data_IF_031268165624
#
_entry.id   IF_031268165624
#
_cell.length_a   1.000
_cell.length_b   1.000
_cell.length_c   1.000
_cell.angle_alpha   90.00
_cell.angle_beta   90.00
_cell.angle_gamma   90.00
#
_symmetry.space_group_name_H-M   'P 1'
#
loop_
_entity.id
_entity.type
_entity.pdbx_description
1 polymer ?
#
# COMPACT_ATOMS: atom_id res chain seq x y z
N UNK A 1 21.56 3.93 24.91
CA UNK A 1 20.58 2.51 24.01
C UNK A 1 19.51 1.93 24.62
N UNK A 2 18.68 1.87 24.65
CA UNK A 2 17.98 0.85 25.14
C UNK A 2 18.22 -0.82 24.40
N UNK A 3 18.25 -2.13 25.31
CA UNK A 3 18.10 -3.15 24.76
C UNK A 3 17.36 -3.62 23.84
N UNK A 4 17.93 -4.51 22.63
CA UNK A 4 16.61 -4.46 21.78
C UNK A 4 15.34 -5.18 22.26
N UNK A 5 15.52 -5.93 23.40
CA UNK A 5 14.17 -6.07 24.51
C UNK A 5 13.30 -5.22 24.81
N UNK A 6 14.16 -4.48 25.73
CA UNK A 6 13.68 -3.05 26.05
C UNK A 6 12.64 -2.15 25.28
N UNK A 7 13.32 -2.04 24.13
CA UNK A 7 12.99 -1.29 23.11
C UNK A 7 11.46 -2.06 22.35
N UNK A 8 11.90 -3.15 21.97
CA UNK A 8 10.19 -4.07 21.54
C UNK A 8 9.29 -3.84 22.85
N UNK A 9 9.24 -3.83 23.45
CA UNK A 9 8.70 -4.08 25.00
C UNK A 9 8.28 -2.72 24.81
N UNK A 10 8.50 -1.37 24.79
CA UNK A 10 8.18 0.09 24.83
C UNK A 10 6.76 0.22 23.62
N UNK A 11 7.15 -0.40 22.46
CA UNK A 11 6.49 -0.63 20.97
C UNK A 11 5.54 -1.45 21.61
N UNK A 12 5.55 -2.38 21.57
CA UNK A 12 3.98 -3.24 22.43
C UNK A 12 3.17 -2.69 23.01
N UNK A 13 3.84 -2.10 24.46
CA UNK A 13 2.92 -0.86 25.08
C UNK A 13 2.42 0.45 24.63
N UNK A 14 2.88 0.75 23.64
CA UNK A 14 2.45 1.82 22.66
C UNK A 14 1.43 1.08 21.87
N UNK A 15 1.45 -0.11 21.07
CA UNK A 15 0.65 -0.37 20.41
C UNK A 15 -0.97 -0.89 20.97
N UNK A 16 -0.40 -1.46 22.22
CA UNK A 16 -1.82 -1.94 22.97
C UNK A 16 -2.57 -0.52 23.25
N UNK A 17 -1.91 0.13 24.09
CA UNK A 17 -2.42 1.53 24.10
C UNK A 17 -3.11 2.27 22.99
N UNK A 18 -2.61 2.28 21.68
CA UNK A 18 -3.26 2.66 20.18
C UNK A 18 -4.70 1.69 20.36
N UNK A 19 -4.40 0.60 20.57
CA UNK A 19 -5.27 -0.57 20.52
C UNK A 19 -6.63 0.15 21.37
N UNK A 20 -6.08 0.19 22.43
CA UNK A 20 -7.77 0.90 23.58
C UNK A 20 -7.93 1.71 23.27
N UNK A 21 -7.44 2.60 22.79
CA UNK A 21 -8.22 4.13 22.31
C UNK A 21 -8.81 4.26 21.18
N UNK A 22 -8.58 2.75 20.14
CA UNK A 22 -9.26 2.80 19.19
C UNK A 22 -8.49 3.73 18.07
N UNK A 23 -7.88 4.45 18.49
CA UNK A 23 -6.93 5.76 17.20
C UNK A 23 -5.16 4.72 17.24
N UNK A 24 -5.17 5.47 15.83
CA UNK A 24 -3.39 5.16 14.75
C UNK A 24 -3.63 6.70 14.65
N UNK A 25 -2.24 7.29 14.45
CA UNK A 25 -2.19 7.80 13.02
C UNK A 25 -1.44 7.44 12.08
N UNK A 26 -2.31 8.06 11.11
CA UNK A 26 -2.34 7.32 9.67
C UNK A 26 -1.62 8.70 8.65
N UNK A 27 -0.36 8.24 7.66
CA UNK A 27 -0.29 9.12 7.26
C UNK A 27 -0.24 8.84 5.66
N UNK A 28 -0.62 9.60 5.06
CA UNK A 28 -1.34 9.43 3.83
C UNK A 28 -0.23 9.84 2.27
N UNK A 29 0.66 8.56 1.34
CA UNK A 29 1.29 9.03 0.44
C UNK A 29 0.79 8.93 -0.81
N UNK A 30 0.44 10.39 -1.65
CA UNK A 30 -0.74 10.66 -2.82
C UNK A 30 0.29 9.47 -3.57
N UNK A 31 -0.16 8.99 -4.88
CA UNK A 31 0.00 8.24 -6.44
C UNK A 31 -0.14 9.19 -7.44
N UNK A 32 0.70 9.77 -7.90
CA UNK A 32 0.50 10.12 -9.10
C UNK A 32 0.07 9.91 -10.41
N UNK A 33 -0.94 9.55 -11.24
CA UNK A 33 -1.26 9.43 -12.32
C UNK A 33 -0.64 10.47 -13.04
N UNK A 34 0.16 10.13 -14.06
CA UNK A 34 0.90 11.04 -15.04
C UNK A 34 0.32 10.65 -16.58
N UNK A 35 -0.81 10.72 -16.73
CA UNK A 35 -1.56 10.49 -18.24
C UNK A 35 -2.98 11.99 -17.33
N UNK A 36 -3.25 11.36 -16.45
CA UNK A 36 -4.29 12.20 -16.17
C UNK A 36 -3.97 13.80 -15.23
N UNK A 37 -2.21 14.22 -14.98
CA UNK A 37 -1.50 14.74 -14.03
C UNK A 37 -2.04 15.71 -12.85
N UNK A 38 -2.87 14.41 -12.20
CA UNK A 38 -2.89 14.89 -11.28
C UNK A 38 -2.49 13.38 -9.65
N UNK A 39 -3.10 13.61 -8.66
CA UNK A 39 -3.08 12.59 -7.36
C UNK A 39 -4.56 11.95 -8.19
N UNK A 40 -4.50 10.41 -7.95
CA UNK A 40 -5.81 10.02 -8.21
C UNK A 40 -5.89 8.87 -7.28
N UNK A 41 -4.91 8.54 -6.39
CA UNK A 41 -4.85 7.11 -5.60
C UNK A 41 -3.84 7.57 -4.43
N UNK A 42 -3.53 6.75 -3.02
CA UNK A 42 -2.93 7.18 -1.96
C UNK A 42 -2.46 5.96 -1.34
N UNK A 43 -1.50 5.86 -0.61
CA UNK A 43 -1.68 5.06 0.68
C UNK A 43 -1.53 5.20 1.64
N UNK A 44 -1.93 4.48 2.52
CA UNK A 44 -1.88 4.71 4.57
C UNK A 44 -1.33 4.16 4.59
N UNK A 45 -0.38 5.05 5.47
CA UNK A 45 0.91 4.25 6.45
C UNK A 45 0.62 4.60 8.02
N UNK A 46 0.90 3.66 8.51
CA UNK A 46 0.51 3.32 9.82
C UNK A 46 1.79 4.11 10.31
N UNK A 47 1.56 5.32 11.00
CA UNK A 47 2.49 6.17 12.20
C UNK A 47 2.15 5.46 13.75
N UNK A 48 3.37 5.49 14.71
CA UNK A 48 2.88 5.04 16.19
C UNK A 48 4.34 6.04 16.44
N UNK A 49 3.64 7.05 17.14
CA UNK A 49 4.12 8.23 18.03
C UNK A 49 4.94 7.23 19.35
N UNK A 50 6.46 7.92 19.76
CA UNK A 50 7.15 7.20 21.40
C UNK A 50 6.66 8.47 22.27
N UNK A 51 6.60 8.16 23.47
CA UNK A 51 6.37 9.33 24.72
C UNK A 51 6.55 10.77 24.31
N UNK A 52 7.60 10.90 23.88
CA UNK A 52 8.15 12.24 23.59
C UNK A 52 8.03 13.04 21.82
N UNK A 53 6.84 12.05 21.31
CA UNK A 53 6.65 12.58 20.13
C UNK A 53 7.11 12.40 18.57
N UNK A 54 8.23 11.36 18.84
CA UNK A 54 9.10 11.30 17.90
C UNK A 54 8.49 9.72 17.43
N UNK A 55 8.25 9.91 16.15
CA UNK A 55 7.95 8.27 15.12
C UNK A 55 8.73 7.70 14.97
N UNK A 56 8.21 6.22 15.46
CA UNK A 56 8.94 4.95 15.33
C UNK A 56 8.96 4.74 13.99
N UNK A 57 10.02 3.90 13.47
CA UNK A 57 10.08 3.37 12.20
C UNK A 57 8.75 2.58 11.76
N UNK A 58 8.11 2.36 10.84
CA UNK A 58 7.07 1.69 10.80
C UNK A 58 7.08 0.53 10.40
N UNK A 59 8.53 -0.22 9.90
CA UNK A 59 8.51 -1.50 9.90
C UNK A 59 8.99 -2.50 11.22
N UNK A 60 9.32 -1.41 12.49
CA UNK A 60 9.44 -1.59 13.54
C UNK A 60 8.52 -2.49 14.47
N UNK A 61 7.43 -1.18 14.05
CA UNK A 61 6.31 -1.56 14.85
C UNK A 61 5.06 -2.35 14.27
N UNK A 62 5.22 -2.70 12.82
CA UNK A 62 4.52 -3.63 12.78
C UNK A 62 5.36 -5.35 12.56
N UNK A 63 6.83 -5.00 12.78
CA UNK A 63 7.22 -6.57 13.61
C UNK A 63 7.24 -6.68 14.69
N UNK A 64 6.51 -5.93 15.47
CA UNK A 64 6.29 -5.78 17.17
C UNK A 64 4.93 -6.33 17.01
N UNK A 65 4.15 -5.92 16.60
CA UNK A 65 2.31 -6.09 16.57
C UNK A 65 2.71 -7.71 15.47
N UNK A 66 3.02 -8.37 14.80
CA UNK A 66 3.08 -9.36 13.81
C UNK A 66 3.52 -10.41 15.28
N UNK A 67 4.75 -9.94 16.08
CA UNK A 67 5.19 -11.03 17.01
C UNK A 67 4.53 -11.46 17.98
N UNK A 68 3.05 -10.37 17.92
CA UNK A 68 2.29 -10.34 19.34
C UNK A 68 1.14 -10.49 18.78
N UNK A 69 1.04 -11.06 17.62
CA UNK A 69 -0.47 -11.02 16.53
C UNK A 69 -1.70 -10.30 16.85
N UNK A 70 -0.92 -8.70 17.20
CA UNK A 70 -1.57 -7.63 17.16
C UNK A 70 -1.85 -6.95 16.03
N UNK A 71 -1.46 -7.68 14.50
CA UNK A 71 -1.44 -7.41 13.53
C UNK A 71 -3.12 -7.18 12.86
N UNK A 72 -4.11 -7.92 13.34
CA UNK A 72 -5.09 -7.91 13.13
C UNK A 72 -6.03 -6.60 13.20
N UNK A 73 -5.80 -6.56 14.51
CA UNK A 73 -6.38 -5.17 15.36
C UNK A 73 -5.91 -3.90 14.99
N UNK A 74 -4.39 -3.82 14.79
CA UNK A 74 -3.65 -2.34 14.10
C UNK A 74 -4.84 -2.03 12.44
N UNK A 75 -4.12 -3.53 11.85
CA UNK A 75 -4.98 -3.41 10.41
C UNK A 75 -6.53 -2.46 10.25
N UNK A 76 -6.97 -3.29 11.59
CA UNK A 76 -8.29 -3.18 11.38
C UNK A 76 -8.74 -1.17 11.84
N UNK A 77 -7.92 -0.81 12.59
CA UNK A 77 -8.15 0.57 12.69
C UNK A 77 -7.24 1.12 11.49
N UNK A 78 -6.39 1.15 10.92
CA UNK A 78 -5.84 1.96 9.61
C UNK A 78 -6.63 2.13 8.54
N UNK A 79 -7.55 0.63 8.48
CA UNK A 79 -8.62 0.51 7.45
C UNK A 79 -9.46 1.52 7.95
N UNK A 80 -10.28 1.45 8.95
CA UNK A 80 -11.01 2.16 9.66
C UNK A 80 -10.90 4.18 9.10
N UNK A 81 -9.60 4.29 9.79
CA UNK A 81 -9.36 5.53 9.29
C UNK A 81 -9.30 5.80 7.78
N UNK A 82 -8.40 4.89 6.93
CA UNK A 82 -8.55 5.12 5.51
C UNK A 82 -10.14 4.87 5.05
N UNK A 83 -10.97 4.57 5.51
CA UNK A 83 -12.05 4.65 4.92
C UNK A 83 -12.65 6.06 5.21
N UNK A 84 -12.86 6.57 6.77
CA UNK A 84 -13.27 7.62 6.35
C UNK A 84 -12.72 8.71 6.46
N UNK A 85 -11.38 8.44 5.89
CA UNK A 85 -10.67 10.19 5.04
C UNK A 85 -10.78 9.34 3.85
N UNK A 86 -11.16 8.80 3.19
CA UNK A 86 -11.68 8.37 1.69
C UNK A 86 -13.05 8.95 1.87
N UNK A 87 -14.00 8.58 2.61
CA UNK A 87 -15.25 8.98 2.67
C UNK A 87 -15.37 11.20 2.57
N UNK A 88 -14.51 11.46 3.48
CA UNK A 88 -14.31 12.50 3.30
C UNK A 88 -14.01 13.49 2.25
N UNK A 89 -12.54 12.87 1.49
CA UNK A 89 -12.24 13.21 0.04
C UNK A 89 -13.29 12.65 -0.84
N UNK A 90 -14.18 11.90 -0.58
CA UNK A 90 -15.70 11.46 -1.87
C UNK A 90 -16.47 13.01 -1.77
N UNK A 91 -16.70 13.12 -0.34
CA UNK A 91 -17.68 13.86 0.01
C UNK A 91 -17.00 15.53 -1.02
N UNK A 92 -16.08 15.86 -0.81
CA UNK A 92 -15.01 16.97 -1.44
C UNK A 92 -14.93 16.54 -2.88
N UNK A 93 -15.28 15.43 -3.39
CA UNK A 93 -15.26 15.59 -4.80
C UNK A 93 -13.73 15.38 -5.48
N UNK A 94 -12.69 15.14 -4.78
CA UNK A 94 -11.23 15.07 -5.00
C UNK A 94 -10.98 13.87 -6.22
N UNK A 95 -9.69 14.12 -6.54
CA UNK A 95 -9.46 13.03 -7.71
C UNK A 95 -8.69 11.94 -7.07
N UNK A 96 -9.31 11.70 -5.70
CA UNK A 96 -8.38 10.28 -5.43
C UNK A 96 -9.78 9.77 -5.85
N UNK A 97 -9.15 8.12 -6.08
CA UNK A 97 -10.41 6.94 -6.56
C UNK A 97 -10.13 6.38 -5.73
N UNK A 98 -9.36 5.83 -4.69
CA UNK A 98 -9.22 4.92 -3.93
C UNK A 98 -7.71 5.17 -2.88
N UNK A 99 -7.69 4.46 -2.21
CA UNK A 99 -6.90 4.57 -0.61
C UNK A 99 -6.28 3.42 -0.55
N UNK A 100 -5.23 2.96 -0.47
CA UNK A 100 -4.51 1.38 -0.63
C UNK A 100 -3.88 1.42 0.65
N UNK A 101 -4.57 0.19 1.46
CA UNK A 101 -3.85 -0.41 3.18
C UNK A 101 -3.14 -1.40 2.63
N UNK A 102 -2.04 -1.91 3.60
CA UNK A 102 -0.94 -3.15 3.54
C UNK A 102 -1.86 -4.08 4.53
N UNK A 103 -1.73 -5.36 4.08
CA UNK A 103 -2.08 -6.50 4.26
C UNK A 103 -1.05 -7.13 4.72
N UNK A 104 -0.76 -8.05 5.98
CA UNK A 104 0.13 -8.78 6.70
C UNK A 104 -0.29 -10.35 6.21
N UNK A 105 0.61 -11.39 6.71
CA UNK A 105 0.45 -12.62 6.24
C UNK A 105 -0.90 -13.18 7.34
N UNK A 106 -0.58 -12.96 8.62
CA UNK A 106 -2.13 -13.31 9.59
C UNK A 106 -3.19 -12.97 9.05
N UNK A 107 -3.11 -12.09 8.05
CA UNK A 107 -4.41 -11.30 8.02
C UNK A 107 -4.87 -12.35 6.82
N UNK A 108 -4.35 -12.66 5.75
CA UNK A 108 -4.35 -13.58 4.79
C UNK A 108 -4.96 -14.48 4.98
N UNK A 109 -4.20 -15.42 5.96
CA UNK A 109 -4.70 -16.37 6.22
C UNK A 109 -6.10 -16.92 7.06
N UNK A 110 -6.45 -15.60 7.72
CA UNK A 110 -8.11 -16.08 8.59
C UNK A 110 -9.16 -15.89 7.20
N UNK A 111 -9.53 -16.76 7.34
CA UNK A 111 -10.52 -17.10 5.98
C UNK A 111 -11.83 -16.10 6.26
N UNK A 112 -11.84 -15.42 7.56
CA UNK A 112 -13.52 -14.28 7.65
C UNK A 112 -12.66 -12.96 7.59
N UNK A 113 -11.38 -12.73 7.50
CA UNK A 113 -10.92 -11.58 7.09
C UNK A 113 -11.50 -10.51 6.00
N UNK A 114 -11.62 -11.43 4.19
CA UNK A 114 -12.27 -10.49 4.20
C UNK A 114 -13.81 -10.25 4.34
N UNK A 115 -14.56 -11.10 4.56
CA UNK A 115 -15.55 -10.59 5.10
C UNK A 115 -15.97 -8.98 6.13
N UNK A 116 -14.44 -9.25 7.18
CA UNK A 116 -14.53 -8.58 8.33
C UNK A 116 -13.86 -6.96 7.62
N UNK A 117 -13.11 -6.87 6.83
CA UNK A 117 -12.66 -5.72 5.84
C UNK A 117 -14.35 -5.54 4.96
N UNK A 118 -14.87 -6.35 4.33
CA UNK A 118 -15.96 -5.49 4.05
C UNK A 118 -16.94 -5.05 4.97
N UNK A 119 -17.39 -5.48 6.08
CA UNK A 119 -18.02 -4.55 7.19
C UNK A 119 -17.96 -3.43 7.81
N UNK A 120 -16.49 -3.17 7.80
CA UNK A 120 -15.49 -1.94 8.03
C UNK A 120 -16.04 -0.91 7.00
N UNK A 121 -15.93 -1.56 5.92
CA UNK A 121 -15.96 -0.62 4.36
C UNK A 121 -17.59 -0.15 4.34
N UNK A 122 -18.28 -1.36 4.61
CA UNK A 122 -19.59 -0.63 4.94
C UNK A 122 -20.38 0.03 5.97
N UNK A 123 -19.68 0.09 7.04
CA UNK A 123 -20.00 0.69 8.14
C UNK A 123 -19.56 2.40 7.83
N UNK A 124 -18.25 2.46 7.22
CA UNK A 124 -17.75 3.81 6.93
C UNK A 124 -18.67 4.45 5.37
N UNK A 125 -19.81 3.90 5.04
CA UNK A 125 -20.42 4.30 4.27
C UNK A 125 -19.79 4.61 2.86
N UNK A 126 -18.83 3.64 2.70
CA UNK A 126 -18.03 3.89 0.84
C UNK A 126 -18.37 2.84 0.40
N UNK A 127 -18.16 2.77 -1.09
CA UNK A 127 -18.24 1.36 -1.60
C UNK A 127 -16.83 0.45 -1.72
N UNK A 128 -16.76 -0.30 -2.02
CA UNK A 128 -15.38 -1.37 -1.98
C UNK A 128 -14.12 -0.86 -2.87
N UNK A 129 -14.63 -0.76 -4.08
CA UNK A 129 -13.72 0.07 -5.56
C UNK A 129 -13.30 1.04 -4.92
N UNK A 130 -13.68 1.78 -3.32
CA UNK A 130 -13.02 2.81 -2.79
C UNK A 130 -11.67 2.54 -2.06
N UNK A 131 -11.67 1.03 -1.64
CA UNK A 131 -9.97 0.72 -1.00
C UNK A 131 -9.69 -0.32 -1.99
N UNK A 132 -8.31 -0.13 -1.89
CA UNK A 132 -7.20 -1.10 -2.51
C UNK A 132 -6.33 -1.78 -1.59
N UNK A 133 -6.18 -3.17 -1.53
CA UNK A 133 -5.79 -3.71 -0.70
C UNK A 133 -3.95 -4.11 -1.18
N UNK A 134 -2.91 -4.38 -0.40
CA UNK A 134 -1.58 -4.40 -1.11
C UNK A 134 -1.09 -5.48 0.02
N UNK A 135 -0.47 -6.21 -0.76
CA UNK A 135 0.27 -7.39 -0.56
C UNK A 135 1.34 -7.60 -1.04
N UNK A 136 2.42 -7.85 -0.29
CA UNK A 136 4.04 -8.12 -1.03
C UNK A 136 3.95 -9.57 -1.56
N UNK A 137 5.26 -9.08 -2.36
CA UNK A 137 5.30 -10.39 -3.23
C UNK A 137 6.01 -11.71 -2.64
N UNK A 138 6.38 -11.53 -1.55
CA UNK A 138 6.77 -12.58 -0.56
C UNK A 138 5.52 -13.12 0.40
N UNK A 139 5.15 -12.52 0.62
CA UNK A 139 4.08 -12.93 1.31
C UNK A 139 2.68 -13.71 0.35
N UNK A 140 2.68 -13.19 -0.72
CA UNK A 140 2.24 -14.40 -1.50
C UNK A 140 2.19 -15.69 -1.59
N UNK A 141 3.66 -15.62 -2.00
CA UNK A 141 4.41 -16.99 -1.86
C UNK A 141 4.38 -17.79 -0.96
N UNK A 142 4.50 -17.57 0.45
CA UNK A 142 4.34 -17.99 1.83
C UNK A 142 3.04 -18.79 2.19
N UNK A 143 1.75 -18.34 1.50
CA UNK A 143 0.27 -18.43 1.88
C UNK A 143 -0.57 -18.35 0.72
N UNK A 144 -0.20 -18.30 -0.55
CA UNK A 144 -0.71 -18.70 -1.83
C UNK A 144 -2.24 -19.24 -1.65
N UNK A 145 -2.29 -20.78 -0.97
CA UNK A 145 -3.51 -21.58 -1.03
C UNK A 145 -4.23 -21.03 -0.16
N UNK A 146 -4.04 -20.16 1.09
CA UNK A 146 -4.77 -19.42 2.30
C UNK A 146 -5.60 -18.30 1.87
N UNK A 147 -4.26 -17.47 0.90
CA UNK A 147 -4.99 -16.11 0.63
C UNK A 147 -5.70 -15.81 -1.07
N UNK A 148 -5.59 -16.88 -1.86
CA UNK A 148 -6.14 -16.29 -2.94
C UNK A 148 -8.09 -16.66 -2.72
N UNK A 149 -8.08 -17.24 -1.62
CA UNK A 149 -9.61 -17.49 -1.24
C UNK A 149 -10.12 -16.15 -1.01
N UNK A 150 -9.26 -15.58 0.42
CA UNK A 150 -9.53 -14.12 0.79
C UNK A 150 -9.72 -13.36 -0.58
N UNK A 151 -8.75 -13.38 -1.30
CA UNK A 151 -7.98 -12.17 -2.23
C UNK A 151 -9.28 -12.49 -3.25
N UNK A 152 -9.75 -13.26 -3.63
CA UNK A 152 -11.28 -13.64 -4.45
C UNK A 152 -11.90 -13.14 -3.89
N UNK A 153 -12.46 -13.60 -2.78
CA UNK A 153 -13.75 -12.89 -1.47
C UNK A 153 -13.35 -11.49 -2.23
N UNK A 154 -12.38 -10.71 -1.19
CA UNK A 154 -11.88 -9.31 -1.51
C UNK A 154 -12.69 -8.57 -2.84
N UNK A 155 -11.82 -9.14 -3.81
CA UNK A 155 -11.75 -8.98 -5.24
C UNK A 155 -13.39 -8.95 -5.95
N UNK A 156 -13.94 -9.91 -5.48
CA UNK A 156 -15.77 -10.21 -5.85
C UNK A 156 -16.69 -9.35 -5.41
N UNK A 157 -16.28 -8.55 -4.13
CA UNK A 157 -16.74 -7.53 -3.46
C UNK A 157 -16.58 -6.10 -3.86
N UNK A 158 -15.29 -5.99 -4.95
CA UNK A 158 -15.00 -4.85 -5.50
C UNK A 158 -14.00 -4.23 -4.96
N UNK A 159 -13.25 -5.15 -4.36
CA UNK A 159 -11.82 -4.33 -3.40
C UNK A 159 -10.74 -4.44 -4.68
N UNK A 160 -10.01 -3.38 -4.72
CA UNK A 160 -8.98 -3.99 -5.93
C UNK A 160 -7.63 -4.52 -4.96
N UNK A 161 -7.20 -5.47 -5.72
CA UNK A 161 -5.35 -5.91 -5.37
C UNK A 161 -4.88 -5.38 -5.63
N UNK A 162 -3.38 -4.71 -4.88
CA UNK A 162 -2.48 -4.37 -5.41
C UNK A 162 -1.46 -5.02 -5.12
N UNK A 163 -0.31 -5.35 -6.21
CA UNK A 163 0.83 -6.43 -5.83
C UNK A 163 2.38 -5.51 -5.56
N UNK A 164 3.03 -5.44 -4.07
CA UNK A 164 4.23 -4.94 -3.75
C UNK A 164 5.24 -5.37 -3.91
N UNK A 165 6.42 -4.67 -4.03
CA UNK A 165 7.76 -5.27 -4.13
C UNK A 165 7.35 -6.17 -5.40
N UNK A 166 7.40 -5.72 -6.57
CA UNK A 166 7.36 -6.83 -7.92
C UNK A 166 8.57 -6.80 -8.41
N UNK A 167 9.34 -8.05 -8.82
CA UNK A 167 10.71 -7.96 -9.07
C UNK A 167 11.88 -7.97 -7.69
N UNK A 168 11.00 -8.18 -6.80
CA UNK A 168 11.80 -8.06 -5.67
C UNK A 168 12.56 -9.90 -5.60
N UNK A 169 11.65 -10.87 -5.58
CA UNK A 169 12.10 -12.32 -5.45
C UNK A 169 11.35 -13.21 -6.73
N UNK A 170 10.75 -13.93 -6.34
CA UNK A 170 10.68 -15.24 -7.35
C UNK A 170 8.91 -15.74 -7.48
N UNK A 171 8.35 -14.43 -7.46
CA UNK A 171 6.48 -14.83 -8.01
C UNK A 171 6.87 -15.68 -9.23
N UNK A 172 6.34 -16.64 -9.06
CA UNK A 172 6.00 -17.47 -10.23
C UNK A 172 4.16 -16.76 -11.10
N UNK A 173 4.83 -17.24 -12.32
CA UNK A 173 4.33 -15.69 -13.34
C UNK A 173 2.68 -17.25 -13.09
N UNK A 174 2.78 -17.85 -12.75
CA UNK A 174 1.40 -18.67 -12.34
C UNK A 174 0.28 -18.03 -11.24
N UNK A 175 1.42 -17.75 -10.02
CA UNK A 175 0.55 -16.92 -9.18
C UNK A 175 0.17 -15.41 -9.74
N UNK A 176 0.76 -14.75 -10.10
CA UNK A 176 0.67 -13.39 -10.78
C UNK A 176 -0.36 -13.99 -11.77
N UNK A 177 -0.52 -14.82 -12.15
CA UNK A 177 -1.82 -15.01 -13.63
C UNK A 177 -3.56 -15.50 -12.63
N UNK A 178 -2.93 -16.17 -11.68
CA UNK A 178 -4.66 -16.41 -10.59
C UNK A 178 -4.97 -15.63 -10.14
N UNK A 179 -4.33 -14.51 -9.48
CA UNK A 179 -4.50 -13.07 -8.78
C UNK A 179 -5.53 -12.24 -9.48
N UNK A 180 -6.44 -11.74 -8.72
CA UNK A 180 -7.25 -10.40 -10.13
C UNK A 180 -6.75 -9.00 -9.51
N UNK A 181 -5.07 -8.69 -9.71
CA UNK A 181 -4.57 -7.24 -9.48
C UNK A 181 -4.90 -6.60 -10.48
N UNK A 182 -5.55 -5.32 -9.80
CA UNK A 182 -5.55 -3.84 -10.41
C UNK A 182 -4.04 -2.67 -10.54
N UNK A 183 -3.44 -3.51 -9.70
CA UNK A 183 -2.06 -2.19 -9.93
C UNK A 183 -0.88 -3.29 -9.33
N UNK A 184 0.30 -3.08 -9.92
CA UNK A 184 1.49 -3.57 -10.09
C UNK A 184 2.59 -2.56 -9.25
N UNK A 185 3.12 -2.85 -8.12
CA UNK A 185 4.24 -2.07 -7.78
C UNK A 185 5.57 -2.30 -8.22
N UNK A 186 5.98 -1.49 -9.32
CA UNK A 186 7.79 -1.73 -9.04
C UNK A 186 8.72 -1.81 -8.17
N UNK A 187 9.16 -2.75 -7.80
CA UNK A 187 10.28 -1.89 -6.87
C UNK A 187 11.55 -1.25 -6.87
N UNK A 188 11.58 -0.76 -6.27
CA UNK A 188 13.05 0.17 -6.51
C UNK A 188 14.17 -0.14 -7.50
N UNK A 189 14.61 -1.18 -6.97
CA UNK A 189 15.64 -2.27 -8.00
C UNK A 189 15.31 -1.93 -9.43
N UNK A 190 13.97 -2.24 -9.65
CA UNK A 190 13.69 -2.25 -10.98
C UNK A 190 13.89 -0.70 -12.07
N UNK A 191 13.38 0.46 -10.95
CA UNK A 191 13.69 1.86 -11.20
C UNK A 191 14.82 2.43 -11.11
N UNK A 192 16.02 1.45 -10.50
CA UNK A 192 17.42 1.64 -10.92
C UNK A 192 17.99 1.05 -11.86
N UNK A 193 17.22 0.05 -12.23
CA UNK A 193 18.09 -0.94 -13.35
C UNK A 193 17.86 -0.42 -14.42
N UNK A 194 16.97 0.22 -14.47
CA UNK A 194 16.48 0.81 -16.13
C UNK A 194 17.29 1.98 -16.66
N UNK A 195 18.50 2.17 -15.48
CA UNK A 195 19.54 3.81 -15.85
C UNK A 195 20.93 3.01 -15.87
N UNK A 196 21.28 1.35 -16.45
CA UNK A 196 21.83 1.02 -16.00
C UNK A 196 22.61 0.57 -17.25
N UNK A 197 22.24 0.20 -17.93
CA UNK A 197 22.25 0.18 -19.67
C UNK A 197 21.17 0.01 -20.26
N UNK A 198 21.26 0.06 -21.70
CA UNK A 198 19.72 -0.13 -22.75
C UNK A 198 19.14 -1.77 -22.81
N UNK A 199 20.51 -2.75 -22.43
CA UNK A 199 19.76 -3.95 -22.02
C UNK A 199 18.74 -4.40 -20.78
N UNK A 200 19.57 -4.05 -19.96
CA UNK A 200 18.51 -3.47 -18.31
C UNK A 200 17.36 -2.63 -18.36
N UNK A 201 17.37 -1.77 -19.90
CA UNK A 201 16.19 -0.77 -19.94
C UNK A 201 15.05 -1.79 -20.29
N UNK A 202 15.48 -2.29 -21.48
CA UNK A 202 14.59 -3.17 -22.75
C UNK A 202 14.05 -4.24 -21.68
N UNK A 203 14.97 -5.22 -20.58
CA UNK A 203 14.74 -5.84 -19.94
C UNK A 203 13.04 -5.45 -19.18
N UNK A 204 13.69 -4.51 -18.01
CA UNK A 204 12.48 -3.93 -17.43
C UNK A 204 11.12 -3.30 -18.41
N UNK A 205 11.46 -2.56 -19.54
CA UNK A 205 10.66 -2.56 -20.08
C UNK A 205 9.54 -3.81 -21.05
N UNK A 206 9.90 -4.97 -21.11
CA UNK A 206 9.44 -5.83 -21.39
C UNK A 206 8.19 -6.91 -20.26
N UNK A 207 9.34 -6.92 -18.94
CA UNK A 207 8.06 -6.81 -17.79
C UNK A 207 7.02 -6.02 -17.66
N UNK A 208 7.00 -4.67 -17.62
CA UNK A 208 5.73 -3.86 -17.94
C UNK A 208 5.04 -4.21 -18.97
N UNK A 209 5.35 -4.35 -20.31
CA UNK A 209 4.31 -4.89 -21.25
C UNK A 209 3.78 -5.97 -20.54
N UNK A 210 4.86 -7.11 -20.44
CA UNK A 210 3.48 -8.20 -20.09
C UNK A 210 2.69 -8.47 -18.57
N UNK A 211 3.41 -7.48 -17.73
CA UNK A 211 2.06 -6.96 -16.97
C UNK A 211 0.39 -6.37 -17.22
N UNK A 212 1.00 -5.96 -18.18
CA UNK A 212 -0.13 -4.86 -19.02
C UNK A 212 -1.18 -6.17 -19.56
N UNK A 213 -0.61 -6.80 -20.26
CA UNK A 213 -1.55 -8.07 -20.59
C UNK A 213 -2.72 -7.70 -19.99
N UNK A 214 -2.69 -8.25 -18.92
CA UNK A 214 -4.00 -8.04 -17.86
C UNK A 214 -4.83 -6.71 -17.13
N UNK A 215 -4.53 -6.20 -18.31
CA UNK A 215 -5.21 -4.70 -18.01
C UNK A 215 -4.86 -4.12 -16.44
N UNK A 216 -4.07 -4.37 -16.10
CA UNK A 216 -3.08 -4.39 -14.73
C UNK A 216 -2.57 -2.68 -15.00
N UNK A 217 -2.78 -2.00 -14.27
CA UNK A 217 -1.93 -0.91 -13.68
C UNK A 217 -0.53 -1.08 -13.15
N UNK A 218 0.62 -0.21 -13.76
CA UNK A 218 1.98 -0.18 -13.20
C UNK A 218 2.25 1.15 -12.45
N UNK A 219 2.69 0.80 -10.90
CA UNK A 219 2.65 1.57 -10.22
C UNK A 219 4.50 1.82 -10.59
N UNK A 220 5.18 2.86 -10.42
CA UNK A 220 6.82 3.30 -10.30
C UNK A 220 7.08 3.98 -8.91
N UNK A 221 7.51 2.76 -7.70
CA UNK A 221 7.66 3.39 -6.77
C UNK A 221 8.85 3.60 -6.11
N UNK A 222 9.43 4.64 -5.04
CA UNK A 222 10.42 5.13 -4.88
C UNK A 222 11.59 5.99 -5.61
N UNK A 223 10.62 6.67 -6.69
CA UNK A 223 10.57 7.39 -8.05
C UNK A 223 10.94 9.03 -6.77
N UNK A 224 12.48 9.26 -7.26
CA UNK A 224 13.16 10.68 -6.27
C UNK A 224 13.89 11.45 -7.50
N UNK A 225 14.04 11.25 -8.12
CA UNK A 225 14.40 11.89 -9.27
C UNK A 225 13.54 12.39 -10.56
N UNK A 226 14.02 13.48 -11.49
CA UNK A 226 13.56 13.63 -12.35
C UNK A 226 13.64 12.32 -13.36
N UNK A 227 14.76 11.61 -13.46
CA UNK A 227 15.58 11.16 -14.30
C UNK A 227 14.82 9.63 -14.49
N UNK A 228 14.62 9.23 -12.82
CA UNK A 228 14.06 7.74 -12.82
C UNK A 228 12.17 7.90 -12.91
N UNK A 229 11.53 9.03 -13.19
CA UNK A 229 10.52 9.62 -13.79
C UNK A 229 10.62 9.16 -15.32
N UNK A 230 11.70 9.76 -15.84
CA UNK A 230 11.78 9.98 -17.68
C UNK A 230 11.85 8.54 -18.16
N UNK A 231 12.70 8.16 -17.31
CA UNK A 231 12.58 6.26 -17.30
C UNK A 231 11.56 5.57 -17.37
N UNK A 232 10.93 5.47 -16.06
CA UNK A 232 9.73 4.85 -15.51
C UNK A 232 8.03 5.10 -16.60
N UNK A 233 8.25 6.42 -17.57
CA UNK A 233 7.34 7.19 -18.03
C UNK A 233 7.59 6.31 -19.57
N UNK A 234 9.47 5.87 -19.76
CA UNK A 234 9.35 5.35 -20.80
C UNK A 234 9.48 3.97 -20.79
N UNK A 235 9.89 2.87 -19.69
CA UNK A 235 9.06 1.69 -19.63
C UNK A 235 8.19 1.31 -19.75
N UNK A 236 6.98 2.17 -19.82
CA UNK A 236 5.06 2.33 -19.58
C UNK A 236 4.66 2.72 -18.99
N UNK A 237 5.32 3.14 -17.56
CA UNK A 237 4.69 2.78 -15.85
C UNK A 237 3.17 3.79 -16.47
N UNK A 238 2.26 3.61 -15.56
CA UNK A 238 0.79 4.49 -15.33
C UNK A 238 0.78 5.57 -14.53
N UNK A 239 1.55 4.77 -13.05
CA UNK A 239 1.32 5.95 -11.94
C UNK A 239 2.88 6.00 -11.35
N UNK A 240 3.15 7.12 -10.31
CA UNK A 240 4.31 7.10 -10.04
C UNK A 240 4.18 7.69 -8.23
N UNK A 241 4.83 6.56 -7.49
CA UNK A 241 4.48 7.05 -5.97
C UNK A 241 6.13 6.77 -5.44
N UNK A 242 6.81 8.35 -4.82
CA UNK A 242 8.03 8.24 -4.39
C UNK A 242 8.21 10.17 -3.64
N UNK A 243 9.72 10.39 -3.09
CA UNK A 243 9.46 11.71 -3.23
C UNK A 243 9.74 12.66 -4.04
N UNK A 244 10.11 12.55 -5.26
CA UNK A 244 9.62 13.44 -6.33
C UNK A 244 8.53 14.11 -6.72
N UNK A 245 7.81 13.30 -5.99
CA UNK A 245 6.43 14.66 -5.97
C UNK A 245 5.89 14.22 -4.41
N UNK A 246 5.66 13.39 -4.00
CA UNK A 246 5.57 14.07 -2.07
C UNK A 246 6.29 12.79 -1.64
N UNK A 247 6.98 13.11 -0.27
CA UNK A 247 6.29 12.28 0.75
C UNK A 247 5.34 11.85 1.26
N UNK A 248 4.99 10.92 2.47
CA UNK A 248 3.77 10.48 3.22
C UNK A 248 3.81 11.87 3.89
N UNK A 249 2.17 12.06 3.77
CA UNK A 249 2.05 13.26 4.69
C UNK A 249 0.45 13.11 5.84
N UNK A 250 0.95 13.86 6.44
CA UNK A 250 -0.27 13.87 7.52
C UNK A 250 -1.79 14.13 7.21
N UNK A 251 -2.91 13.89 7.65
CA UNK A 251 -4.09 13.61 7.37
C UNK A 251 -4.67 15.58 6.40
N UNK A 252 -4.00 16.43 7.48
CA UNK A 252 -4.14 17.69 6.60
C UNK A 252 -3.47 18.49 5.63
N UNK A 253 -1.61 17.64 5.63
CA UNK A 253 -1.44 18.41 4.59
C UNK A 253 -1.60 17.62 3.38
N UNK A 254 -2.06 16.65 3.50
CA UNK A 254 -2.84 15.07 2.33
C UNK A 254 -3.54 15.98 1.61
N UNK A 255 -5.01 16.25 2.76
CA UNK A 255 -5.74 16.94 2.49
C UNK A 255 -5.23 18.44 1.79
N UNK A 256 -4.78 18.95 2.38
CA UNK A 256 -4.46 20.86 1.21
C UNK A 256 -3.29 20.10 -0.01
N UNK A 257 -2.41 19.28 0.11
CA UNK A 257 -2.14 18.89 -1.51
C UNK A 257 -2.87 18.57 -2.67
N UNK A 258 -4.17 17.34 -2.08
CA UNK A 258 -5.44 17.02 -3.33
C UNK A 258 -6.32 17.46 -2.57
N UNK A 259 -6.77 18.81 -2.17
CA UNK A 259 -8.09 19.69 -2.51
C UNK A 259 -7.50 20.38 -3.31
N UNK A 260 -7.87 20.23 -4.65
CA UNK A 260 -7.59 21.11 -5.84
C UNK A 260 -6.75 21.88 -6.41
N UNK A 261 -5.37 21.42 -6.59
CA UNK A 261 -5.13 22.37 -8.54
C UNK A 261 -6.06 21.60 -9.49
N UNK A 262 -7.17 21.44 -9.60
CA UNK A 262 -8.47 21.39 -10.40
C UNK A 262 -8.81 22.66 -11.30
#
# INVERSE_FOLDING_TARGET
>A
MLNDVERESKILELLNRQIELQDFDVWYQPVYDYKKKCYTTAEALMRLQDENGQYIPPYEAIRVAEKNNLVTEVGELVLTKACQTMKFLSDQKTSIENITVNLSVQQLVDQNYGKKTLNIIRESGITPDRICVEITEALLLQSFPAAIDVLNQMHAAGIRIVLDNFGSGEVSISYFSQVPFAFVKLDHRLVQQVQQNQEQFEFVQKMVEMIKIKEVKVVAERVETKEDLNWMIRCGADYVQGYYYSKPLEENDFWELVKKKS
#
